data_IF_664496972697
#
_entry.id   IF_664496972697
#
_cell.length_a   1.000
_cell.length_b   1.000
_cell.length_c   1.000
_cell.angle_alpha   90.00
_cell.angle_beta   90.00
_cell.angle_gamma   90.00
#
_symmetry.space_group_name_H-M   'P 1'
#
loop_
_entity.id
_entity.type
_entity.pdbx_description
1 polymer ?
#
# COMPACT_ATOMS: atom_id res chain seq x y z
N UNK A 1 -0.69 12.24 25.86
CA UNK A 1 -1.25 11.30 25.28
C UNK A 1 0.28 10.99 24.14
N UNK A 2 0.91 9.35 24.06
CA UNK A 2 1.93 9.00 23.47
C UNK A 2 1.66 10.08 21.97
N UNK A 3 2.87 10.45 21.17
CA UNK A 3 2.67 10.76 19.63
C UNK A 3 2.02 9.12 19.08
N UNK A 4 1.20 9.56 17.74
CA UNK A 4 1.12 8.41 17.07
C UNK A 4 1.92 7.86 16.30
N UNK A 5 2.35 6.42 15.76
CA UNK A 5 3.14 5.71 15.53
C UNK A 5 2.52 6.03 13.54
N UNK A 6 3.24 6.53 12.73
CA UNK A 6 2.89 6.56 11.28
C UNK A 6 3.06 5.69 10.70
N UNK A 7 4.61 5.21 10.23
CA UNK A 7 4.88 3.72 9.69
C UNK A 7 6.29 3.53 10.23
N UNK A 8 6.68 2.71 10.06
CA UNK A 8 8.54 2.24 9.26
C UNK A 8 9.17 2.94 8.23
N UNK A 9 10.06 3.68 9.07
CA UNK A 9 10.96 4.02 8.18
C UNK A 9 12.27 3.19 8.08
N UNK A 10 12.44 3.12 6.26
CA UNK A 10 13.47 2.17 5.52
C UNK A 10 14.20 2.64 5.14
N UNK A 11 15.91 2.59 5.48
CA UNK A 11 16.73 3.42 4.58
C UNK A 11 16.89 3.38 2.83
N UNK A 12 17.78 3.92 2.34
CA UNK A 12 17.53 3.99 0.62
C UNK A 12 18.22 2.32 0.03
N UNK A 13 18.73 1.93 1.00
CA UNK A 13 19.76 0.35 0.64
C UNK A 13 18.54 -0.46 0.75
N UNK A 14 17.14 -0.39 1.93
CA UNK A 14 15.96 -1.39 1.47
C UNK A 14 15.54 -1.36 0.18
N UNK A 15 14.92 -2.44 -0.11
CA UNK A 15 13.81 -2.45 -1.46
C UNK A 15 12.20 -1.89 -1.03
N UNK A 16 12.35 -2.03 0.66
CA UNK A 16 11.14 -0.65 0.97
C UNK A 16 11.39 0.12 1.34
N UNK A 17 12.31 1.20 0.92
CA UNK A 17 13.20 2.05 1.14
C UNK A 17 11.85 3.22 1.34
N UNK A 18 11.84 3.93 2.06
CA UNK A 18 10.80 5.34 2.65
C UNK A 18 11.31 6.24 1.81
N UNK A 19 10.20 6.91 0.65
CA UNK A 19 10.16 8.13 0.49
C UNK A 19 10.22 9.22 1.94
N UNK A 20 10.49 10.46 1.87
CA UNK A 20 10.59 11.62 2.77
C UNK A 20 9.34 11.84 3.19
N UNK A 21 9.56 12.43 4.16
CA UNK A 21 7.77 13.07 4.65
C UNK A 21 7.79 13.92 6.45
N UNK A 22 6.95 14.54 6.58
CA UNK A 22 6.43 15.35 8.28
C UNK A 22 6.90 13.81 9.01
N UNK A 23 6.36 12.59 8.87
CA UNK A 23 6.61 11.42 9.86
C UNK A 23 8.64 11.94 10.06
N UNK A 24 9.21 11.60 8.78
CA UNK A 24 11.05 11.40 8.98
C UNK A 24 11.50 12.94 9.60
N UNK A 25 10.51 14.17 9.53
CA UNK A 25 11.07 15.28 10.54
C UNK A 25 10.75 14.84 11.70
N UNK A 26 9.69 14.88 12.25
CA UNK A 26 9.57 14.24 13.51
C UNK A 26 10.89 13.64 14.09
N UNK A 27 10.85 12.43 13.73
CA UNK A 27 11.51 11.50 14.03
C UNK A 27 13.36 11.96 14.11
N UNK A 28 13.61 12.67 13.06
CA UNK A 28 14.49 13.23 13.35
C UNK A 28 15.22 14.28 14.52
N UNK A 29 13.82 15.08 14.48
CA UNK A 29 13.83 16.13 15.52
C UNK A 29 14.13 14.87 16.96
N UNK A 30 13.13 13.83 17.08
CA UNK A 30 12.92 13.50 18.37
C UNK A 30 14.64 12.64 18.57
N UNK A 31 15.05 12.46 17.94
CA UNK A 31 16.62 11.69 17.64
C UNK A 31 17.79 12.69 18.13
N UNK A 32 17.49 13.71 17.40
CA UNK A 32 18.35 14.96 17.57
C UNK A 32 18.26 15.47 19.20
N UNK A 33 17.45 15.62 19.79
CA UNK A 33 16.74 16.02 20.95
C UNK A 33 17.76 15.18 22.02
N UNK A 34 18.07 13.82 21.63
CA UNK A 34 18.59 12.78 22.34
C UNK A 34 20.30 12.83 21.85
N UNK A 35 20.64 13.59 21.08
CA UNK A 35 22.44 13.85 20.97
C UNK A 35 22.26 12.65 19.76
N UNK A 36 21.86 12.04 19.46
CA UNK A 36 22.17 11.17 18.09
C UNK A 36 22.16 11.57 16.77
N UNK A 37 21.62 12.64 16.49
CA UNK A 37 21.83 13.49 15.18
C UNK A 37 21.92 15.07 15.04
N UNK A 38 22.74 15.44 14.36
CA UNK A 38 22.64 16.70 14.37
C UNK A 38 21.57 17.72 13.80
N UNK A 39 21.50 18.73 14.47
CA UNK A 39 20.39 19.95 14.96
C UNK A 39 20.59 20.71 12.59
N UNK A 40 21.69 20.69 12.20
CA UNK A 40 22.16 21.33 11.07
C UNK A 40 21.16 20.44 9.80
N UNK A 41 21.03 19.33 9.92
CA UNK A 41 20.97 18.12 8.95
C UNK A 41 19.41 17.42 9.13
N UNK A 42 18.45 18.79 9.45
CA UNK A 42 16.98 18.76 9.47
C UNK A 42 16.20 18.70 7.67
N UNK A 43 16.43 17.96 6.61
CA UNK A 43 15.02 17.52 6.09
C UNK A 43 14.27 16.58 5.94
N UNK A 44 13.29 16.25 5.24
CA UNK A 44 12.48 15.36 5.34
C UNK A 44 12.73 13.74 4.65
N UNK A 45 14.17 13.73 4.51
CA UNK A 45 14.30 12.78 3.79
C UNK A 45 15.18 11.66 4.83
N UNK A 46 14.59 10.30 4.83
CA UNK A 46 15.13 8.81 5.71
C UNK A 46 16.79 8.60 4.95
N UNK A 47 17.94 9.45 5.01
CA UNK A 47 19.03 9.32 4.32
C UNK A 47 19.73 7.88 5.39
N UNK A 48 20.91 7.43 4.27
CA UNK A 48 21.43 6.13 4.55
C UNK A 48 22.43 6.95 5.98
N UNK A 49 22.75 7.83 5.76
CA UNK A 49 23.22 8.39 7.02
C UNK A 49 22.65 8.62 8.74
N UNK A 50 21.42 8.86 8.22
CA UNK A 50 20.73 9.08 9.42
C UNK A 50 20.05 8.09 9.95
N UNK A 51 19.72 6.90 8.94
CA UNK A 51 19.78 5.08 9.47
C UNK A 51 20.98 4.58 10.10
N UNK A 52 22.01 4.85 9.42
CA UNK A 52 22.93 4.35 10.60
C UNK A 52 23.73 5.11 11.55
N UNK A 53 23.69 6.65 11.66
CA UNK A 53 24.40 7.00 12.92
C UNK A 53 23.21 7.49 13.32
N UNK A 54 22.23 7.97 13.03
CA UNK A 54 20.94 8.33 14.19
C UNK A 54 20.14 6.99 14.78
N UNK A 55 19.50 6.98 14.05
CA UNK A 55 18.82 5.30 14.23
C UNK A 55 18.98 4.38 14.85
N UNK A 56 20.27 3.85 14.07
CA UNK A 56 20.91 2.84 14.92
C UNK A 56 21.71 2.75 15.87
N UNK A 57 22.24 4.31 16.13
CA UNK A 57 23.10 4.32 17.50
C UNK A 57 22.01 4.71 18.74
N UNK A 58 20.49 5.84 18.11
CA UNK A 58 19.60 5.49 19.55
C UNK A 58 18.87 3.95 19.58
N UNK A 59 18.85 2.92 18.57
CA UNK A 59 18.62 1.81 19.36
C UNK A 59 19.01 1.24 20.07
N UNK A 60 20.37 1.43 19.69
CA UNK A 60 21.42 0.84 20.33
C UNK A 60 21.28 1.35 21.86
N UNK A 61 21.30 2.06 22.55
CA UNK A 61 21.31 3.10 23.63
C UNK A 61 19.97 3.11 24.75
N UNK A 62 18.95 2.91 23.83
CA UNK A 62 17.36 2.34 24.28
C UNK A 62 17.40 0.50 24.36
N UNK A 63 18.47 -0.44 24.33
CA UNK A 63 18.45 -1.56 24.53
C UNK A 63 17.66 -2.18 23.52
N UNK A 64 17.30 -1.70 22.37
CA UNK A 64 16.92 -2.42 20.72
C UNK A 64 18.26 -3.17 20.03
N UNK A 65 18.38 -4.42 19.27
CA UNK A 65 18.72 -4.73 18.50
C UNK A 65 19.12 -3.57 17.28
N UNK A 66 20.58 -3.48 17.36
CA UNK A 66 21.16 -2.41 15.97
C UNK A 66 20.43 -2.55 14.78
N UNK A 67 20.10 -1.91 14.21
CA UNK A 67 19.23 -2.11 13.01
C UNK A 67 18.98 -0.62 12.34
N UNK A 68 18.68 -0.29 10.68
CA UNK A 68 18.51 1.07 10.23
C UNK A 68 16.83 1.13 9.83
N UNK A 69 16.42 0.68 10.52
CA UNK A 69 14.64 0.94 10.32
C UNK A 69 14.31 1.35 11.25
N UNK A 70 13.79 2.88 11.64
CA UNK A 70 12.77 3.08 12.32
C UNK A 70 11.39 2.32 12.32
N UNK A 71 11.10 1.62 13.43
CA UNK A 71 9.89 0.70 13.61
C UNK A 71 8.94 1.21 14.79
N UNK A 72 7.93 0.22 14.56
CA UNK A 72 6.91 0.54 16.47
C UNK A 72 7.84 0.62 17.56
N UNK A 73 8.69 -0.58 17.46
CA UNK A 73 9.81 -0.78 18.50
C UNK A 73 10.62 0.53 19.50
N UNK A 74 11.16 1.40 17.88
CA UNK A 74 12.08 1.96 18.29
C UNK A 74 11.31 3.41 18.63
N UNK A 75 9.86 3.76 17.64
CA UNK A 75 9.19 4.68 18.00
C UNK A 75 8.67 4.30 19.39
N UNK A 76 8.07 3.33 20.01
CA UNK A 76 7.73 2.99 21.39
C UNK A 76 8.85 3.85 22.45
N UNK A 77 10.37 3.70 22.23
CA UNK A 77 11.11 3.66 23.24
C UNK A 77 11.71 5.61 22.90
N UNK A 78 11.33 5.93 21.83
CA UNK A 78 11.73 7.51 21.66
C UNK A 78 10.61 8.19 22.44
N UNK A 79 9.36 7.57 21.92
CA UNK A 79 8.14 8.51 22.56
C UNK A 79 8.06 8.49 24.26
N UNK A 80 9.16 7.48 24.69
CA UNK A 80 8.90 7.54 26.24
C UNK A 80 10.18 8.20 27.14
N UNK A 81 10.97 8.10 26.02
CA UNK A 81 12.24 8.60 26.17
C UNK A 81 12.44 10.19 26.48
N UNK A 82 12.95 10.16 27.94
CA UNK A 82 13.56 11.96 28.33
C UNK A 82 14.92 12.40 28.03
N UNK A 83 15.56 13.45 27.59
CA UNK A 83 16.23 13.83 27.27
C UNK A 83 17.73 13.90 28.42
N UNK A 84 18.66 13.41 28.02
CA UNK A 84 19.74 13.09 28.99
C UNK A 84 20.38 14.34 29.64
N UNK A 85 20.85 14.61 31.10
CA UNK A 85 21.38 16.14 31.70
C UNK A 85 22.23 16.92 30.91
N UNK A 86 23.11 16.29 30.45
CA UNK A 86 23.96 17.01 30.09
C UNK A 86 23.61 18.15 28.40
N UNK A 87 22.26 17.32 27.88
CA UNK A 87 22.01 18.09 26.92
C UNK A 87 20.76 19.27 27.01
N UNK A 88 20.85 20.19 25.96
CA UNK A 88 19.67 20.83 26.13
C UNK A 88 18.26 20.42 25.94
N UNK A 89 17.09 21.26 26.88
CA UNK A 89 16.00 20.41 27.03
C UNK A 89 16.10 19.40 28.00
N UNK A 90 17.39 19.14 28.87
CA UNK A 90 17.16 17.94 30.01
C UNK A 90 15.81 17.75 30.80
N UNK A 91 15.34 15.99 30.73
CA UNK A 91 14.43 16.00 31.62
C UNK A 91 13.19 16.35 30.75
N UNK A 92 13.17 16.67 29.80
CA UNK A 92 12.08 16.83 28.69
C UNK A 92 11.62 15.96 28.08
N UNK A 93 10.93 15.32 27.12
CA UNK A 93 10.35 14.18 26.29
C UNK A 93 11.15 14.58 24.84
N UNK A 94 12.00 13.43 24.43
CA UNK A 94 12.06 13.68 23.05
C UNK A 94 11.84 14.06 22.07
N UNK A 95 10.11 14.07 22.23
CA UNK A 95 8.90 14.29 20.96
C UNK A 95 8.54 15.09 21.89
N UNK A 96 8.84 17.11 21.37
CA UNK A 96 8.53 18.16 21.77
C UNK A 96 6.84 18.10 21.07
N UNK A 97 6.14 19.40 21.39
CA UNK A 97 4.66 19.46 20.70
C UNK A 97 5.35 19.54 19.18
N UNK A 98 5.91 20.27 18.43
CA UNK A 98 6.59 20.19 17.08
C UNK A 98 6.47 19.06 16.70
N UNK A 99 7.39 17.54 16.71
CA UNK A 99 7.19 16.77 16.25
C UNK A 99 6.21 15.98 16.56
N UNK A 100 5.42 16.32 17.67
CA UNK A 100 3.94 15.50 17.82
C UNK A 100 3.01 15.99 16.86
N UNK A 101 2.71 17.34 16.75
CA UNK A 101 1.99 17.95 15.29
C UNK A 101 2.40 17.46 14.07
N UNK A 102 3.96 17.33 14.08
CA UNK A 102 3.98 16.95 12.46
C UNK A 102 3.90 15.09 12.28
N UNK A 103 4.15 14.54 13.48
CA UNK A 103 3.44 13.01 13.20
C UNK A 103 2.09 13.14 13.24
N UNK A 104 0.80 13.98 13.87
CA UNK A 104 0.24 14.05 13.45
C UNK A 104 -1.10 14.19 12.20
N UNK A 105 -0.15 15.20 11.56
CA UNK A 105 -0.26 16.16 10.21
C UNK A 105 0.40 14.60 9.16
N UNK A 106 1.40 14.19 9.31
CA UNK A 106 1.59 12.66 8.95
C UNK A 106 0.79 11.73 8.40
N UNK A 107 -0.14 11.35 9.61
CA UNK A 107 -0.85 10.08 10.05
C UNK A 107 -1.94 10.34 9.23
N UNK A 108 -2.61 12.13 8.96
CA UNK A 108 -3.52 12.14 8.55
C UNK A 108 -3.44 12.05 7.02
N UNK A 109 -2.03 12.48 6.49
CA UNK A 109 -1.68 12.39 5.08
C UNK A 109 -1.96 11.07 4.61
N UNK A 110 -1.46 10.35 5.74
CA UNK A 110 -1.19 8.49 5.13
C UNK A 110 -2.53 8.46 4.61
N UNK A 111 -2.41 7.82 3.92
CA UNK A 111 -3.14 6.76 2.38
C UNK A 111 -3.83 5.43 3.54
N UNK A 112 -5.17 5.43 3.68
CA UNK A 112 -5.64 4.41 4.38
C UNK A 112 -5.10 3.06 3.55
N UNK A 113 -4.59 2.11 4.64
CA UNK A 113 -4.23 0.65 3.76
C UNK A 113 -4.90 -0.16 2.72
N UNK A 114 -6.25 0.15 3.09
CA UNK A 114 -7.52 -0.68 2.22
C UNK A 114 -7.47 0.38 0.50
N UNK A 115 -7.56 1.85 0.81
CA UNK A 115 -6.89 2.86 -0.36
C UNK A 115 -5.29 2.51 -1.25
N UNK A 116 -5.00 1.91 -0.42
CA UNK A 116 -3.25 1.98 -1.06
C UNK A 116 -3.74 0.48 -1.86
N UNK A 117 -4.04 -0.77 -1.26
CA UNK A 117 -4.37 -2.02 -1.35
C UNK A 117 -5.36 -1.92 -3.02
N UNK A 118 -6.33 -0.67 -2.91
CA UNK A 118 -7.29 -0.79 -3.73
C UNK A 118 -6.26 0.05 -5.15
N UNK A 119 -5.14 0.41 -5.13
CA UNK A 119 -4.39 1.23 -5.75
C UNK A 119 -2.97 0.23 -6.40
N UNK A 120 -2.69 -0.71 -5.45
CA UNK A 120 -1.78 -1.52 -5.91
C UNK A 120 -2.88 -2.69 -6.77
N UNK A 121 -4.05 -2.78 -6.70
CA UNK A 121 -4.64 -3.66 -7.66
C UNK A 121 -4.76 -2.92 -9.09
N UNK A 122 -5.09 -1.29 -8.90
CA UNK A 122 -5.35 -0.75 -10.17
C UNK A 122 -3.75 -0.75 -10.75
N UNK A 123 -2.66 -0.34 -10.46
CA UNK A 123 -1.60 -0.06 -10.97
C UNK A 123 -0.91 -1.76 -11.45
N UNK A 124 -1.39 -2.89 -10.68
CA UNK A 124 -0.90 -4.26 -11.27
C UNK A 124 -2.09 -4.55 -12.50
N UNK A 125 -3.39 -4.40 -12.13
CA UNK A 125 -4.66 -4.12 -13.81
C UNK A 125 -3.94 -3.30 -14.59
N UNK A 126 -2.94 -2.16 -15.27
CA UNK A 126 -2.40 -1.47 -16.17
C UNK A 126 -1.38 -2.24 -16.86
N UNK A 127 -0.82 -3.17 -15.82
CA UNK A 127 0.03 -4.02 -16.83
C UNK A 127 -0.13 -5.22 -17.76
N UNK A 128 -1.62 -5.31 -17.76
CA UNK A 128 -2.06 -6.00 -18.98
C UNK A 128 -1.94 -5.65 -20.08
N UNK A 129 -1.16 -6.44 -20.94
CA UNK A 129 -0.57 -6.30 -22.53
C UNK A 129 -1.32 -7.47 -23.35
N UNK A 130 -1.58 -8.97 -22.88
CA UNK A 130 -2.36 -9.84 -23.77
C UNK A 130 -3.33 -9.39 -24.10
N UNK A 131 -3.65 -10.13 -25.08
CA UNK A 131 -4.89 -10.28 -26.22
C UNK A 131 -6.16 -11.13 -25.30
N UNK A 132 -7.27 -11.07 -25.57
CA UNK A 132 -8.58 -12.27 -25.10
C UNK A 132 -8.32 -13.15 -25.72
N UNK A 133 -8.50 -14.43 -25.29
CA UNK A 133 -8.67 -15.77 -25.45
C UNK A 133 -9.63 -16.21 -24.71
N UNK A 134 -10.80 -16.81 -24.96
CA UNK A 134 -11.28 -17.39 -24.43
C UNK A 134 -11.24 -19.15 -23.71
N UNK A 135 -11.13 -19.12 -22.78
CA UNK A 135 -10.17 -20.18 -21.48
C UNK A 135 -9.12 -20.12 -21.35
N UNK A 136 -8.28 -18.84 -21.84
CA UNK A 136 -7.16 -18.46 -21.73
C UNK A 136 -6.71 -18.58 -20.29
N UNK A 137 -5.88 -19.02 -19.82
CA UNK A 137 -5.03 -18.76 -18.60
C UNK A 137 -5.61 -19.80 -17.25
N UNK A 138 -6.37 -21.11 -17.55
CA UNK A 138 -6.80 -21.62 -17.07
C UNK A 138 -6.57 -23.14 -16.63
N UNK A 139 -5.16 -23.33 -17.49
CA UNK A 139 -4.46 -24.88 -17.52
C UNK A 139 -3.36 -24.59 -16.65
N UNK A 140 -2.60 -23.41 -16.38
CA UNK A 140 -1.65 -23.49 -15.57
C UNK A 140 -1.43 -22.71 -13.87
N UNK A 141 -1.11 -22.80 -13.14
CA UNK A 141 -0.80 -21.67 -12.27
C UNK A 141 -0.46 -19.93 -12.57
N UNK A 142 -1.55 -19.44 -11.42
CA UNK A 142 -1.18 -18.07 -11.71
C UNK A 142 -0.17 -17.70 -11.37
N UNK A 143 0.47 -18.22 -10.76
CA UNK A 143 1.81 -18.07 -10.17
C UNK A 143 3.26 -17.61 -11.31
N UNK A 144 2.78 -18.77 -12.71
CA UNK A 144 3.81 -19.06 -13.63
C UNK A 144 3.31 -17.68 -14.88
N UNK A 145 2.06 -17.30 -14.69
CA UNK A 145 1.40 -15.93 -15.74
C UNK A 145 1.99 -15.16 -15.59
N UNK A 146 2.20 -13.90 -16.91
CA UNK A 146 2.53 -13.12 -17.07
C UNK A 146 1.38 -12.15 -17.69
N UNK A 147 1.71 -10.61 -17.36
CA UNK A 147 0.45 -9.62 -17.86
C UNK A 147 0.66 -9.90 -19.46
N UNK A 148 1.16 -10.12 -20.07
CA UNK A 148 1.91 -10.53 -21.37
C UNK A 148 0.94 -11.54 -22.17
N UNK A 149 0.58 -12.14 -21.26
CA UNK A 149 -0.66 -13.61 -22.14
C UNK A 149 -1.33 -13.27 -22.28
N UNK A 150 -2.14 -14.23 -23.02
CA UNK A 150 -3.72 -13.92 -23.50
C UNK A 150 -4.71 -14.81 -22.39
N UNK A 151 -5.42 -13.77 -21.61
CA UNK A 151 -6.16 -14.35 -20.68
C UNK A 151 -7.86 -13.94 -21.44
N UNK A 152 -8.98 -15.04 -20.59
CA UNK A 152 -10.20 -14.15 -20.51
C UNK A 152 -10.77 -13.66 -19.33
N UNK A 153 -12.13 -13.24 -19.35
CA UNK A 153 -12.21 -12.39 -18.53
C UNK A 153 -11.94 -12.81 -17.03
N UNK A 154 -12.57 -13.93 -16.17
CA UNK A 154 -12.12 -14.47 -15.21
C UNK A 154 -10.28 -15.17 -14.79
N UNK A 155 -9.93 -15.69 -16.13
CA UNK A 155 -8.61 -15.69 -15.54
C UNK A 155 -7.55 -14.61 -15.54
N UNK A 156 -7.84 -13.09 -16.29
CA UNK A 156 -7.69 -12.23 -15.71
C UNK A 156 -7.62 -11.40 -14.77
N UNK A 157 -9.01 -11.23 -14.33
CA UNK A 157 -9.47 -10.86 -12.78
C UNK A 157 -8.90 -11.81 -12.12
N UNK A 158 -8.96 -13.05 -12.07
CA UNK A 158 -7.95 -14.32 -10.78
C UNK A 158 -6.39 -13.90 -10.43
N UNK A 159 -5.98 -13.43 -11.87
CA UNK A 159 -4.74 -13.43 -12.15
C UNK A 159 -4.11 -12.14 -11.10
N UNK A 160 -5.08 -10.90 -11.51
CA UNK A 160 -5.00 -9.83 -10.52
C UNK A 160 -5.15 -9.62 -9.68
N UNK A 161 -6.21 -10.41 -8.56
CA UNK A 161 -6.60 -10.51 -7.55
C UNK A 161 -5.06 -11.37 -6.28
N UNK A 162 -5.05 -12.31 -7.68
CA UNK A 162 -3.88 -13.41 -6.68
C UNK A 162 -2.69 -12.54 -6.45
N UNK A 163 -2.15 -11.75 -7.58
CA UNK A 163 -0.81 -11.12 -7.44
C UNK A 163 -0.94 -10.39 -5.91
N UNK A 164 -1.89 -9.85 -5.94
CA UNK A 164 -1.55 -8.77 -4.67
C UNK A 164 -2.42 -9.03 -3.39
N UNK A 165 -2.60 -10.55 -3.47
CA UNK A 165 -3.11 -11.38 -2.43
C UNK A 165 -4.19 -11.00 -1.60
N UNK A 166 -5.22 -11.00 -2.60
CA UNK A 166 -6.63 -10.74 -2.48
C UNK A 166 -7.42 -12.08 -2.85
N UNK A 167 -6.50 -13.12 -3.95
CA UNK A 167 -7.72 -14.08 -4.31
C UNK A 167 -6.23 -14.88 -3.33
N UNK A 168 -6.72 -16.31 -2.71
CA UNK A 168 -5.75 -17.49 -1.58
C UNK A 168 -5.74 -18.25 -2.93
N UNK A 169 -6.25 -18.60 -4.07
CA UNK A 169 -6.56 -19.89 -4.81
C UNK A 169 -4.76 -19.42 -5.93
N UNK A 170 -4.02 -20.34 -5.89
CA UNK A 170 -2.96 -20.07 -7.15
C UNK A 170 -4.09 -20.73 -8.97
N UNK A 171 -4.90 -21.21 -8.96
CA UNK A 171 -5.84 -21.73 -9.98
C UNK A 171 -7.05 -20.62 -10.19
N UNK A 172 -6.90 -19.95 -11.67
CA UNK A 172 -7.92 -19.30 -12.33
C UNK A 172 -9.02 -19.91 -12.15
N UNK A 173 -10.34 -18.39 -11.35
CA UNK A 173 -11.64 -18.80 -11.02
C UNK A 173 -12.83 -18.57 -12.53
N UNK A 174 -13.57 -19.59 -12.42
CA UNK A 174 -14.61 -19.27 -13.13
C UNK A 174 -15.44 -18.18 -13.20
N UNK A 175 -15.98 -17.19 -14.35
CA UNK A 175 -16.54 -16.27 -14.11
C UNK A 175 -17.83 -16.51 -12.98
N UNK A 176 -18.80 -17.25 -13.19
CA UNK A 176 -19.74 -17.85 -12.30
C UNK A 176 -19.34 -18.25 -10.66
N UNK A 177 -18.09 -18.48 -10.53
CA UNK A 177 -17.23 -18.83 -9.24
C UNK A 177 -17.56 -17.41 -8.36
N UNK A 178 -17.40 -16.06 -8.96
CA UNK A 178 -17.09 -15.13 -8.40
C UNK A 178 -18.76 -14.64 -7.90
N UNK A 179 -19.62 -14.80 -8.09
CA UNK A 179 -21.09 -14.64 -7.93
C UNK A 179 -21.29 -14.85 -6.57
N UNK A 180 -20.32 -15.67 -5.92
CA UNK A 180 -20.57 -16.20 -4.03
C UNK A 180 -19.27 -15.61 -3.72
N UNK A 181 -18.42 -15.02 -4.67
CA UNK A 181 -16.73 -15.10 -3.59
C UNK A 181 -17.11 -13.36 -2.64
N UNK A 182 -15.79 -13.59 -1.82
CA UNK A 182 -15.89 -12.65 -1.14
C UNK A 182 -17.03 -12.17 -0.33
N UNK A 183 -17.05 -10.60 -0.37
CA UNK A 183 -18.24 -10.26 0.46
C UNK A 183 -19.28 -9.90 -0.65
N UNK A 184 -20.86 -9.61 -0.17
CA UNK A 184 -21.62 -9.53 -1.27
C UNK A 184 -21.76 -8.04 -1.00
N UNK A 185 -22.32 -7.62 -1.93
CA UNK A 185 -22.16 -5.79 -2.35
C UNK A 185 -21.69 -4.86 -3.31
N UNK A 186 -21.13 -3.76 -3.48
CA UNK A 186 -20.48 -3.22 -3.87
C UNK A 186 -19.46 -2.93 -3.31
N UNK A 187 -18.35 -2.38 -3.35
CA UNK A 187 -16.97 -2.39 -2.52
C UNK A 187 -16.82 -0.80 -2.50
N UNK A 188 -16.44 -0.80 -1.22
CA UNK A 188 -16.06 1.13 -1.30
C UNK A 188 -14.80 1.85 -2.40
N UNK A 189 -13.60 0.67 -2.85
CA UNK A 189 -12.86 1.05 -3.64
C UNK A 189 -12.92 0.28 -4.99
N UNK A 190 -13.12 -1.01 -4.40
CA UNK A 190 -13.06 -2.42 -6.02
C UNK A 190 -14.50 -2.93 -5.80
N UNK A 191 -15.09 -2.91 -6.67
CA UNK A 191 -16.43 -3.84 -7.07
C UNK A 191 -16.07 -5.07 -8.06
N UNK A 192 -16.13 -6.06 -8.01
CA UNK A 192 -15.88 -7.41 -8.65
C UNK A 192 -17.50 -7.33 -9.19
N UNK A 193 -18.04 -7.05 -10.33
CA UNK A 193 -19.31 -7.94 -10.89
C UNK A 193 -19.04 -9.08 -11.57
N UNK A 194 -19.79 -9.73 -11.42
CA UNK A 194 -19.80 -11.06 -12.20
C UNK A 194 -21.43 -11.52 -12.25
N UNK A 195 -21.09 -12.44 -13.68
CA UNK A 195 -22.38 -13.26 -14.08
C UNK A 195 -21.60 -14.18 -14.39
N UNK A 196 -22.82 -15.40 -14.84
CA UNK A 196 -21.94 -16.68 -15.43
C UNK A 196 -20.87 -17.14 -16.44
N UNK A 197 -21.42 -15.75 -17.76
CA UNK A 197 -20.58 -15.50 -18.85
C UNK A 197 -19.74 -14.53 -18.81
N UNK A 198 -19.25 -13.85 -17.84
CA UNK A 198 -18.42 -12.33 -17.88
C UNK A 198 -18.06 -11.92 -16.21
N UNK A 199 -16.91 -11.75 -16.06
CA UNK A 199 -16.50 -11.16 -14.82
C UNK A 199 -15.46 -9.33 -14.90
N UNK A 200 -15.83 -8.62 -14.46
CA UNK A 200 -15.05 -7.36 -14.53
C UNK A 200 -14.94 -7.21 -13.51
N UNK A 201 -14.08 -5.82 -13.09
CA UNK A 201 -14.03 -5.14 -11.80
C UNK A 201 -14.04 -3.75 -12.00
N UNK A 202 -14.76 -2.46 -11.45
CA UNK A 202 -14.51 -1.35 -11.12
C UNK A 202 -13.91 -0.84 -10.10
N UNK A 203 -13.21 0.70 -10.26
CA UNK A 203 -12.67 1.33 -9.19
C UNK A 203 -12.85 2.82 -8.80
N UNK A 204 -13.23 3.32 -7.64
CA UNK A 204 -13.67 3.95 -7.06
C UNK A 204 -12.59 4.59 -5.63
N UNK A 205 -11.60 4.99 -6.25
CA UNK A 205 -10.61 5.12 -5.60
C UNK A 205 -10.23 6.93 -5.56
N UNK A 206 -10.04 7.43 -3.70
CA UNK A 206 -9.89 8.62 -3.85
C UNK A 206 -9.09 9.51 -4.92
N UNK A 207 -9.44 10.72 -5.10
CA UNK A 207 -8.49 11.44 -6.23
C UNK A 207 -8.08 10.78 -7.25
N UNK A 208 -8.67 9.85 -7.41
CA UNK A 208 -8.10 9.24 -9.14
C UNK A 208 -9.67 9.22 -9.87
N UNK A 209 -9.91 9.36 -11.05
CA UNK A 209 -11.06 9.19 -12.16
C UNK A 209 -11.45 7.41 -11.62
N UNK A 210 -12.59 7.47 -11.71
CA UNK A 210 -13.51 6.33 -11.92
C UNK A 210 -13.11 5.09 -13.12
N UNK A 211 -12.49 4.14 -12.65
CA UNK A 211 -12.24 3.37 -13.53
C UNK A 211 -12.52 1.69 -14.05
N UNK A 212 -12.45 0.67 -14.80
CA UNK A 212 -13.06 -0.71 -14.88
C UNK A 212 -11.90 -1.19 -15.60
N UNK A 213 -11.48 -2.41 -14.92
CA UNK A 213 -10.78 -3.16 -15.79
C UNK A 213 -11.58 -4.26 -15.98
N UNK A 214 -11.26 -4.37 -17.64
CA UNK A 214 -12.36 -5.45 -18.27
C UNK A 214 -11.72 -5.91 -19.50
N UNK A 215 -11.83 -7.42 -20.27
CA UNK A 215 -11.55 -8.04 -21.25
C UNK A 215 -12.53 -7.10 -22.27
N UNK A 216 -13.75 -6.70 -22.23
CA UNK A 216 -14.95 -6.40 -23.44
C UNK A 216 -14.61 -5.22 -23.25
N UNK A 217 -14.34 -4.21 -24.71
CA UNK A 217 -14.33 -3.40 -24.81
C UNK A 217 -15.57 -2.05 -24.55
N UNK A 218 -17.12 -2.38 -24.75
CA UNK A 218 -17.94 -1.78 -24.85
C UNK A 218 -17.79 -0.58 -25.32
N UNK A 219 -17.68 -0.08 -26.33
CA UNK A 219 -17.32 1.23 -27.21
C UNK A 219 -15.70 1.73 -26.77
N UNK A 220 -14.95 1.32 -25.99
CA UNK A 220 -13.60 1.93 -25.61
C UNK A 220 -12.79 0.95 -25.86
N UNK A 221 -12.18 1.24 -27.16
CA UNK A 221 -10.71 0.46 -27.53
C UNK A 221 -10.76 -1.32 -27.75
N UNK A 222 -9.68 -1.83 -27.77
CA UNK A 222 -10.06 -3.51 -28.47
C UNK A 222 -9.91 -4.41 -27.01
N UNK A 223 -10.81 -5.52 -27.57
CA UNK A 223 -10.89 -6.86 -26.62
C UNK A 223 -9.72 -7.38 -25.73
N UNK A 224 -9.40 -7.46 -25.02
CA UNK A 224 -8.56 -8.35 -24.09
C UNK A 224 -8.70 -7.48 -22.72
N UNK A 225 -7.91 -7.86 -21.78
CA UNK A 225 -7.89 -7.50 -19.83
C UNK A 225 -7.16 -5.82 -20.27
N UNK A 226 -7.72 -4.81 -19.71
CA UNK A 226 -7.48 -3.49 -19.92
C UNK A 226 -8.18 -2.72 -18.71
N UNK A 227 -7.49 -1.86 -18.69
CA UNK A 227 -7.84 -0.26 -17.38
C UNK A 227 -8.81 0.50 -18.99
N UNK A 228 -10.25 0.61 -18.07
CA UNK A 228 -10.81 1.29 -19.28
C UNK A 228 -11.63 3.04 -18.26
N UNK A 229 -11.45 3.87 -19.01
CA UNK A 229 -12.53 4.81 -18.50
C UNK A 229 -14.10 4.87 -18.85
N UNK A 230 -14.39 4.12 -19.90
CA UNK A 230 -16.13 4.07 -20.17
C UNK A 230 -16.99 3.03 -19.39
N UNK A 231 -17.96 3.69 -19.53
CA UNK A 231 -19.60 2.94 -18.64
C UNK A 231 -19.24 1.71 -18.80
N UNK A 232 -20.28 1.04 -18.45
CA UNK A 232 -20.72 -0.56 -18.52
C UNK A 232 -21.86 -0.68 -17.82
N UNK A 233 -23.19 -1.10 -18.01
CA UNK A 233 -24.53 -1.36 -17.73
C UNK A 233 -23.59 -2.56 -16.65
N UNK A 234 -24.35 -2.44 -15.34
CA UNK A 234 -24.01 -3.56 -14.31
C UNK A 234 -25.26 -4.30 -13.63
N UNK A 235 -26.61 -3.83 -14.78
CA UNK A 235 -28.12 -4.92 -14.59
C UNK A 235 -27.91 -5.99 -13.98
N UNK A 236 -27.02 -7.28 -14.96
CA UNK A 236 -26.95 -8.32 -15.04
C UNK A 236 -26.06 -9.03 -14.40
N UNK A 237 -25.30 -8.15 -13.72
CA UNK A 237 -24.15 -8.59 -13.19
C UNK A 237 -24.43 -8.66 -10.92
N UNK A 238 -23.51 -9.79 -10.49
CA UNK A 238 -24.19 -9.45 -8.94
C UNK A 238 -22.83 -8.52 -8.45
N UNK A 239 -22.65 -7.95 -7.60
CA UNK A 239 -21.64 -7.31 -7.04
C UNK A 239 -21.10 -8.14 -5.79
N UNK A 240 -19.46 -7.76 -5.72
CA UNK A 240 -19.01 -8.45 -4.94
C UNK A 240 -17.66 -7.83 -4.61
N UNK A 241 -17.11 -7.66 -3.31
CA UNK A 241 -16.03 -7.34 -3.33
C UNK A 241 -14.96 -7.66 -2.21
N UNK A 242 -13.53 -7.61 -2.33
CA UNK A 242 -12.76 -7.97 -0.89
C UNK A 242 -12.63 -7.17 0.01
N UNK A 243 -12.95 -8.09 1.35
CA UNK A 243 -13.01 -7.37 2.53
C UNK A 243 -11.94 -6.08 2.99
N UNK A 244 -12.63 -4.84 3.05
CA UNK A 244 -12.34 -3.76 3.51
C UNK A 244 -12.10 -3.00 2.35
N UNK A 245 -12.44 -3.54 1.05
CA UNK A 245 -12.26 -2.57 -0.33
C UNK A 245 -13.35 -2.47 -1.23
#
# INVERSE_FOLDING_TARGET
>A
MAPPFVRPLYPPSSPKKSEGGLDVLAVKRGVSRMGFWPWQEFDDTYSQRFAEEGVADFRKSVGLAKGLVYDAAAHSKLSAARIPKDLPHAGELAFDATAISLLELAKKQQTPPEVQKAIELLEFCKRFTGKYRYGGEHDATLADDKPSDDFDCSSSCSFALYHVGLLGSDQAQVSGWFKSWARPGRGQYVTVHAADDHVWMDFTIPGRPWCRFDTSPHGCGTTGPRVRTCMRSVERFVPRHPPGL
#
